data_IF_869080131853
#
_entry.id   IF_869080131853
#
_cell.length_a   1.000
_cell.length_b   1.000
_cell.length_c   1.000
_cell.angle_alpha   90.00
_cell.angle_beta   90.00
_cell.angle_gamma   90.00
#
_symmetry.space_group_name_H-M   'P 1'
#
loop_
_entity.id
_entity.type
_entity.pdbx_description
1 polymer ?
#
# COMPACT_ATOMS: atom_id res chain seq x y z
N UNK A 1 12.91 -5.87 -7.40
CA UNK A 1 12.04 -6.65 -8.50
C UNK A 1 12.62 -6.30 -9.44
N UNK A 2 12.43 -7.37 -10.29
CA UNK A 2 13.69 -7.14 -11.87
C UNK A 2 13.30 -6.37 -12.80
N UNK A 3 13.52 -5.67 -13.70
CA UNK A 3 13.33 -4.98 -14.36
C UNK A 3 12.55 -5.02 -15.52
N UNK A 4 12.58 -6.46 -15.89
CA UNK A 4 11.74 -6.93 -16.80
C UNK A 4 10.47 -6.91 -16.24
N UNK A 5 9.99 -7.29 -15.15
CA UNK A 5 8.81 -7.76 -14.60
C UNK A 5 8.19 -6.42 -14.03
N UNK A 6 9.03 -5.09 -13.78
CA UNK A 6 8.36 -4.39 -13.58
C UNK A 6 7.83 -3.60 -15.04
N UNK A 7 8.62 -3.61 -16.07
CA UNK A 7 8.14 -3.40 -17.41
C UNK A 7 6.33 -3.94 -17.81
N UNK A 8 6.54 -5.68 -17.92
CA UNK A 8 5.43 -6.05 -17.60
C UNK A 8 4.11 -5.37 -16.86
N UNK A 9 4.52 -5.19 -15.69
CA UNK A 9 3.31 -4.42 -14.57
C UNK A 9 3.14 -3.17 -15.67
N UNK A 10 3.66 -2.33 -15.81
CA UNK A 10 3.52 -1.13 -16.46
C UNK A 10 2.85 -1.06 -17.95
N UNK A 11 3.07 -2.00 -18.11
CA UNK A 11 2.44 -2.26 -19.66
C UNK A 11 1.04 -2.66 -19.54
N UNK A 12 0.73 -3.68 -18.58
CA UNK A 12 -0.67 -3.90 -18.05
C UNK A 12 -1.26 -2.98 -17.43
N UNK A 13 -0.55 -1.88 -16.82
CA UNK A 13 -1.52 -0.96 -16.36
C UNK A 13 -1.80 0.21 -17.03
N UNK A 14 -0.91 0.35 -18.41
CA UNK A 14 -1.40 1.16 -19.12
C UNK A 14 -2.28 0.91 -19.83
N UNK A 15 -2.46 -0.35 -20.55
CA UNK A 15 -3.24 -1.01 -21.55
C UNK A 15 -4.53 -1.81 -20.53
N UNK A 16 -4.50 -1.72 -19.77
CA UNK A 16 -5.81 -2.47 -18.82
C UNK A 16 -5.57 -4.14 -19.23
N UNK A 17 -4.76 -4.65 -20.18
CA UNK A 17 -4.95 -6.08 -20.57
C UNK A 17 -4.05 -6.11 -21.55
N UNK A 18 -3.30 -7.20 -21.76
CA UNK A 18 -2.52 -7.83 -22.49
C UNK A 18 -2.64 -9.25 -22.38
N UNK A 19 -1.75 -9.80 -23.93
CA UNK A 19 -1.70 -10.98 -24.14
C UNK A 19 0.04 -11.59 -23.93
N UNK A 20 0.23 -12.52 -24.20
CA UNK A 20 1.74 -12.70 -24.22
C UNK A 20 2.32 -12.29 -25.67
N UNK A 21 2.01 -12.40 -26.68
CA UNK A 21 2.37 -11.74 -27.91
C UNK A 21 2.26 -10.34 -27.71
N UNK A 22 1.57 -9.58 -27.68
CA UNK A 22 1.20 -7.97 -26.93
C UNK A 22 2.13 -7.70 -26.32
N UNK A 23 2.46 -8.42 -25.02
CA UNK A 23 3.74 -7.90 -24.15
C UNK A 23 4.99 -8.38 -24.91
N UNK A 24 5.40 -9.50 -25.87
CA UNK A 24 6.48 -9.94 -26.50
C UNK A 24 6.98 -8.68 -27.61
N UNK A 25 5.99 -8.06 -28.29
CA UNK A 25 6.09 -7.52 -28.93
C UNK A 25 6.23 -5.44 -28.38
N UNK A 26 6.16 -5.58 -27.13
CA UNK A 26 5.93 -4.61 -26.72
C UNK A 26 7.32 -4.38 -25.89
N UNK A 27 7.98 -5.19 -25.81
CA UNK A 27 9.45 -5.92 -25.05
C UNK A 27 10.90 -6.27 -25.48
N UNK A 28 10.28 -6.60 -26.97
CA UNK A 28 11.38 -7.15 -27.64
C UNK A 28 11.51 -8.75 -27.30
N UNK A 29 11.05 -9.27 -27.00
CA UNK A 29 11.35 -10.61 -25.98
C UNK A 29 10.50 -11.90 -26.61
N UNK A 30 10.79 -13.23 -26.49
CA UNK A 30 10.03 -14.19 -26.74
C UNK A 30 9.01 -14.56 -25.52
N UNK A 31 8.17 -15.20 -26.60
CA UNK A 31 6.89 -15.84 -25.81
C UNK A 31 7.19 -16.84 -24.54
N UNK A 32 8.50 -16.77 -24.75
CA UNK A 32 8.59 -18.32 -23.53
C UNK A 32 8.95 -17.47 -22.70
N UNK A 33 9.92 -16.75 -22.87
CA UNK A 33 10.32 -15.52 -21.87
C UNK A 33 9.58 -14.44 -21.31
N UNK A 34 8.37 -14.21 -22.17
CA UNK A 34 7.25 -13.18 -21.40
C UNK A 34 6.26 -14.35 -20.20
N UNK A 35 5.86 -15.72 -20.62
CA UNK A 35 5.16 -16.46 -20.22
C UNK A 35 6.15 -16.80 -18.63
N UNK A 36 7.41 -16.93 -18.88
CA UNK A 36 7.95 -16.87 -16.77
C UNK A 36 7.92 -15.95 -16.81
N UNK A 37 7.99 -15.11 -16.67
CA UNK A 37 7.58 -13.66 -15.91
C UNK A 37 6.43 -13.74 -15.64
N UNK A 38 5.41 -13.65 -16.42
CA UNK A 38 3.62 -14.17 -16.14
C UNK A 38 3.99 -14.89 -15.09
N UNK A 39 4.44 -16.22 -14.79
CA UNK A 39 4.21 -17.29 -14.43
C UNK A 39 4.64 -17.01 -12.50
N UNK A 40 5.74 -15.95 -12.66
CA UNK A 40 6.25 -15.53 -11.30
C UNK A 40 5.26 -14.69 -10.72
N UNK A 41 5.23 -13.65 -11.61
CA UNK A 41 4.27 -12.55 -11.31
C UNK A 41 2.44 -13.27 -10.74
N UNK A 42 2.34 -13.99 -11.51
CA UNK A 42 0.81 -14.99 -10.79
C UNK A 42 1.24 -15.68 -9.45
N UNK A 43 2.42 -15.95 -9.36
CA UNK A 43 2.93 -16.54 -8.22
C UNK A 43 2.95 -15.61 -7.04
N UNK A 44 3.42 -14.27 -7.35
CA UNK A 44 3.07 -13.53 -6.67
C UNK A 44 2.23 -12.43 -6.47
N UNK A 45 1.02 -13.28 -6.92
CA UNK A 45 -0.24 -12.57 -6.76
C UNK A 45 -0.38 -10.98 -7.40
N UNK A 46 0.21 -10.73 -8.21
CA UNK A 46 0.39 -9.49 -9.11
C UNK A 46 -0.61 -9.23 -10.12
N UNK A 47 -1.06 -10.37 -11.43
CA UNK A 47 -1.06 -10.67 -12.40
C UNK A 47 -1.80 -11.89 -11.94
N UNK A 48 -3.30 -11.61 -12.74
CA UNK A 48 -4.36 -13.03 -13.28
C UNK A 48 -4.66 -12.97 -14.72
N UNK A 49 -5.54 -13.93 -14.78
CA UNK A 49 -5.79 -14.75 -15.57
C UNK A 49 -7.72 -14.69 -16.41
N UNK A 50 -8.44 -13.44 -16.46
CA UNK A 50 -9.91 -13.54 -15.73
C UNK A 50 -10.51 -14.35 -17.35
N UNK A 51 -9.68 -14.41 -18.53
CA UNK A 51 -10.50 -14.72 -19.42
C UNK A 51 -9.44 -15.57 -20.45
N UNK A 52 -10.24 -15.96 -21.35
CA UNK A 52 -9.29 -16.53 -22.98
C UNK A 52 -9.80 -15.81 -23.92
N UNK A 53 -8.89 -14.77 -24.71
CA UNK A 53 -9.50 -14.11 -26.25
C UNK A 53 -9.94 -15.12 -27.04
N UNK A 54 -10.68 -15.15 -27.86
CA UNK A 54 -10.79 -16.14 -29.21
C UNK A 54 -10.26 -15.20 -30.04
N UNK A 55 -8.77 -15.81 -30.77
CA UNK A 55 -8.73 -15.43 -32.06
C UNK A 55 -9.85 -14.93 -32.91
N UNK A 56 -9.61 -13.73 -34.02
CA UNK A 56 -10.41 -13.77 -35.07
C UNK A 56 -9.88 -14.59 -36.63
N UNK A 57 -8.86 -15.43 -36.30
CA UNK A 57 -8.19 -16.41 -37.05
C UNK A 57 -8.15 -17.43 -36.62
N UNK A 58 -7.87 -18.79 -37.22
CA UNK A 58 -7.88 -19.94 -37.17
C UNK A 58 -6.54 -19.99 -35.84
N UNK A 59 -6.33 -20.63 -34.83
CA UNK A 59 -5.06 -20.60 -34.23
C UNK A 59 -5.59 -21.09 -32.56
N UNK A 60 -4.99 -21.02 -31.90
CA UNK A 60 -5.33 -21.57 -29.97
C UNK A 60 -5.28 -20.36 -29.34
N UNK A 61 -6.44 -20.21 -28.64
CA UNK A 61 -6.80 -19.35 -27.55
C UNK A 61 -5.72 -18.69 -27.07
N UNK A 62 -5.59 -16.93 -26.82
CA UNK A 62 -4.58 -16.36 -26.28
C UNK A 62 -5.66 -16.26 -24.71
N UNK A 63 -4.74 -16.11 -23.72
CA UNK A 63 -4.95 -16.22 -22.60
C UNK A 63 -4.52 -14.21 -22.04
N UNK A 64 -5.43 -13.95 -21.80
CA UNK A 64 -5.07 -11.97 -21.58
C UNK A 64 -5.21 -12.11 -19.98
N UNK A 65 -4.01 -11.25 -19.92
CA UNK A 65 -3.56 -11.27 -18.45
C UNK A 65 -3.99 -9.66 -18.04
N UNK A 66 -4.49 -9.66 -16.81
CA UNK A 66 -4.53 -8.47 -15.99
C UNK A 66 -3.92 -7.93 -15.10
N UNK A 67 -3.97 -7.02 -14.18
CA UNK A 67 -2.92 -6.97 -12.74
C UNK A 67 -4.31 -6.94 -12.27
N UNK A 68 -3.97 -7.75 -10.67
CA UNK A 68 -4.76 -7.64 -9.85
C UNK A 68 -4.63 -6.20 -8.51
N UNK A 69 -5.67 -6.55 -7.88
CA UNK A 69 -5.88 -5.06 -6.65
C UNK A 69 -4.40 -5.20 -6.02
N UNK A 70 -3.96 -6.23 -5.69
CA UNK A 70 -2.81 -6.14 -4.71
C UNK A 70 -1.15 -5.19 -5.68
N UNK A 71 -1.66 -5.58 -7.33
CA UNK A 71 -0.50 -4.79 -7.84
C UNK A 71 -0.12 -3.94 -8.10
N UNK A 72 -1.53 -2.97 -7.35
CA UNK A 72 -1.36 -1.32 -7.16
C UNK A 72 -0.35 -0.74 -6.48
N UNK A 73 -0.12 -1.77 -5.44
CA UNK A 73 0.66 -1.07 -4.15
C UNK A 73 2.20 -1.13 -5.17
N UNK A 74 2.60 -1.53 -5.85
CA UNK A 74 4.01 -1.52 -6.97
C UNK A 74 3.76 -0.43 -7.83
N UNK A 75 2.77 0.58 -7.88
CA UNK A 75 2.62 1.67 -8.86
C UNK A 75 2.71 3.12 -7.37
N UNK A 76 3.48 4.22 -7.81
CA UNK A 76 3.78 5.11 -7.03
C UNK A 76 2.13 5.92 -6.94
N UNK A 77 1.92 6.18 -5.04
CA UNK A 77 0.72 6.61 -4.98
C UNK A 77 1.22 8.15 -4.28
N UNK A 78 0.91 9.15 -4.62
CA UNK A 78 0.76 10.42 -4.47
C UNK A 78 0.56 10.52 -3.11
N UNK A 79 0.08 9.77 -2.33
CA UNK A 79 -1.18 10.61 -1.14
C UNK A 79 -0.46 11.21 -0.16
N UNK A 80 1.01 11.04 -0.04
CA UNK A 80 1.83 12.53 0.79
C UNK A 80 1.33 13.41 0.29
N UNK A 81 1.71 13.81 -0.65
CA UNK A 81 2.01 15.10 -1.41
C UNK A 81 0.84 15.68 -1.41
N UNK A 82 -0.51 15.04 -1.60
CA UNK A 82 -1.45 15.18 -1.10
C UNK A 82 -1.94 15.70 0.03
N UNK A 83 -1.85 14.91 0.79
CA UNK A 83 -2.17 15.46 2.58
C UNK A 83 -1.29 16.59 2.82
N UNK A 84 0.21 17.01 2.27
CA UNK A 84 0.75 18.02 2.64
C UNK A 84 0.11 18.96 1.67
N UNK A 85 -0.53 19.03 0.48
CA UNK A 85 -1.11 20.30 -0.31
C UNK A 85 -2.55 20.76 0.80
N UNK A 86 -3.45 19.54 1.04
CA UNK A 86 -4.69 19.75 1.83
C UNK A 86 -3.86 20.58 3.51
N UNK A 87 -3.21 20.22 4.29
CA UNK A 87 -2.50 20.75 5.17
C UNK A 87 -2.42 22.32 5.01
N UNK A 88 -1.21 22.27 3.38
CA UNK A 88 -0.76 23.77 3.70
C UNK A 88 -2.25 24.93 3.03
N UNK A 89 -3.34 24.29 2.45
CA UNK A 89 -4.67 24.89 1.86
C UNK A 89 -5.10 25.23 3.33
N UNK A 90 -5.07 24.10 4.25
CA UNK A 90 -6.01 24.56 5.57
C UNK A 90 -5.12 25.28 6.26
N UNK A 91 -3.74 25.52 6.46
CA UNK A 91 -3.07 26.68 7.50
C UNK A 91 -3.29 28.43 6.69
N UNK A 92 -3.92 28.27 5.30
CA UNK A 92 -3.97 29.32 4.69
C UNK A 92 -5.01 29.59 5.00
N UNK A 93 -6.03 29.02 4.86
CA UNK A 93 -7.70 29.40 5.34
C UNK A 93 -8.37 29.83 7.08
N UNK A 94 -7.73 28.77 7.68
CA UNK A 94 -7.80 28.59 9.23
C UNK A 94 -6.85 29.38 9.84
N UNK A 95 -7.16 29.64 11.17
CA UNK A 95 -6.48 30.19 12.42
C UNK A 95 -5.94 29.27 12.65
N UNK A 96 -4.65 28.94 13.52
CA UNK A 96 -3.91 28.34 14.24
C UNK A 96 -4.66 27.10 15.07
N UNK A 97 -5.63 27.94 16.18
CA UNK A 97 -6.15 27.34 16.77
C UNK A 97 -7.30 26.37 15.96
N UNK A 98 -8.04 26.70 15.20
CA UNK A 98 -9.11 26.63 14.13
C UNK A 98 -8.82 25.22 14.02
N UNK A 99 -7.24 24.88 13.14
CA UNK A 99 -6.45 24.21 12.90
C UNK A 99 -6.38 22.54 14.00
N UNK A 100 -6.02 23.21 15.09
CA UNK A 100 -5.68 22.52 16.03
C UNK A 100 -6.96 21.84 16.23
N UNK A 101 -8.08 22.29 16.37
CA UNK A 101 -8.99 21.88 16.86
C UNK A 101 -9.58 20.47 15.39
N UNK A 102 -9.22 20.89 14.57
CA UNK A 102 -9.33 20.21 13.09
C UNK A 102 -8.72 18.69 13.57
N UNK A 103 -7.09 18.86 13.24
CA UNK A 103 -6.50 18.19 13.64
C UNK A 103 -6.75 16.61 14.93
N UNK A 104 -6.86 17.35 16.06
CA UNK A 104 -7.62 16.65 16.92
C UNK A 104 -8.58 16.01 17.14
N UNK A 105 -9.83 16.33 16.12
CA UNK A 105 -11.07 15.28 15.61
C UNK A 105 -11.05 14.66 14.91
N UNK A 106 -9.81 14.37 13.86
CA UNK A 106 -9.13 13.47 13.07
C UNK A 106 -8.50 12.82 14.20
N UNK A 107 -7.90 12.94 14.69
CA UNK A 107 -6.90 11.99 15.54
C UNK A 107 -8.10 10.97 16.48
N UNK A 108 -8.95 12.24 17.05
CA UNK A 108 -9.98 11.31 18.13
C UNK A 108 -11.17 10.21 17.28
N UNK A 109 -11.35 10.82 16.09
CA UNK A 109 -11.71 9.39 15.16
C UNK A 109 -10.83 8.27 14.66
N UNK A 110 -9.49 8.44 14.27
CA UNK A 110 -8.72 7.65 14.36
C UNK A 110 -8.37 6.57 15.53
N UNK A 111 -8.55 6.88 16.65
CA UNK A 111 -8.59 6.53 18.08
C UNK A 111 -9.61 5.96 18.20
N UNK A 112 -10.66 6.29 18.03
CA UNK A 112 -12.36 5.80 18.35
C UNK A 112 -12.48 4.17 17.53
N UNK A 113 -11.55 4.21 16.42
CA UNK A 113 -11.77 2.91 15.70
C UNK A 113 -11.32 1.63 16.16
N UNK A 114 -10.17 2.11 17.94
CA UNK A 114 -9.85 1.13 18.61
C UNK A 114 -10.61 0.07 19.14
N UNK A 115 -10.76 -1.25 19.02
CA UNK A 115 -11.06 -2.15 20.23
C UNK A 115 -11.12 -1.45 21.80
N UNK A 116 -11.96 -0.72 21.91
CA UNK A 116 -12.69 -0.70 23.61
C UNK A 116 -12.78 -1.91 24.38
N UNK A 117 -12.42 -2.94 23.92
CA UNK A 117 -12.51 -4.17 25.10
C UNK A 117 -11.07 -4.22 26.10
N UNK A 118 -10.26 -3.07 26.95
CA UNK A 118 -9.44 -3.40 27.55
C UNK A 118 -10.27 -3.63 28.57
N UNK A 119 -10.64 -3.74 28.92
CA UNK A 119 -11.41 -4.49 30.83
C UNK A 119 -10.91 -5.30 31.37
N UNK A 120 -10.53 -5.10 32.78
CA UNK A 120 -10.06 -6.49 33.44
C UNK A 120 -8.61 -7.12 32.85
N UNK A 121 -7.66 -6.38 32.05
CA UNK A 121 -6.62 -6.55 31.66
C UNK A 121 -5.49 -6.37 32.29
N UNK A 122 -4.39 -6.75 32.69
CA UNK A 122 -3.41 -6.14 33.35
C UNK A 122 -2.57 -4.67 32.45
N UNK A 123 -1.59 -3.99 32.89
CA UNK A 123 -1.13 -3.50 32.34
C UNK A 123 -0.71 -3.45 31.15
N UNK A 124 -0.02 -4.70 31.42
CA UNK A 124 1.10 -5.39 29.79
C UNK A 124 0.12 -5.80 28.69
N UNK A 125 -1.11 -6.52 29.72
CA UNK A 125 -1.76 -6.70 28.18
C UNK A 125 -2.02 -6.02 27.54
N UNK A 126 -2.76 -4.56 27.78
CA UNK A 126 -2.78 -2.94 27.18
C UNK A 126 -1.79 -2.77 26.51
N UNK A 127 -0.79 -2.62 26.87
CA UNK A 127 0.60 -2.07 26.04
C UNK A 127 0.40 -3.22 24.94
N UNK A 128 0.54 -4.44 25.36
CA UNK A 128 0.27 -5.80 23.99
C UNK A 128 -0.18 -5.48 22.72
N UNK A 129 -1.93 -4.87 23.06
CA UNK A 129 -3.38 -4.84 22.61
C UNK A 129 -2.60 -3.24 21.52
N UNK A 130 -1.79 -2.29 22.07
CA UNK A 130 -1.93 -0.92 21.81
C UNK A 130 -0.53 -1.71 20.55
N UNK A 131 0.03 -1.84 21.26
CA UNK A 131 1.56 -1.95 19.86
C UNK A 131 1.20 -3.06 18.87
N UNK A 132 0.13 -4.06 18.91
CA UNK A 132 -0.38 -4.92 18.08
C UNK A 132 -1.56 -3.88 16.85
N UNK A 133 -1.97 -2.70 17.69
CA UNK A 133 -3.25 -1.77 16.77
C UNK A 133 -2.14 -1.14 15.86
N UNK A 134 -0.85 -0.78 16.67
CA UNK A 134 0.21 0.10 15.89
C UNK A 134 0.51 -0.82 14.40
N UNK A 135 0.89 -1.61 14.99
CA UNK A 135 1.87 -2.55 13.92
C UNK A 135 0.83 -3.10 12.84
N UNK A 136 -0.33 -3.23 12.77
CA UNK A 136 -1.76 -3.28 11.90
C UNK A 136 -1.78 -2.42 11.09
N UNK A 137 -1.20 -0.78 11.87
CA UNK A 137 -1.29 0.53 10.86
C UNK A 137 0.07 0.80 10.18
N UNK A 138 0.79 -0.17 10.50
CA UNK A 138 2.20 0.11 10.02
C UNK A 138 3.49 1.07 10.30
N UNK A 139 2.93 0.97 11.88
CA UNK A 139 4.06 1.00 12.88
C UNK A 139 4.97 -0.38 13.00
N UNK A 140 6.02 0.10 13.15
CA UNK A 140 7.07 -1.00 14.23
C UNK A 140 7.38 -0.71 14.91
N UNK A 141 6.35 -1.32 15.73
CA UNK A 141 6.04 -0.83 17.47
C UNK A 141 6.59 -2.06 18.25
N UNK A 142 7.43 -1.66 19.58
CA UNK A 142 7.65 -2.93 20.69
C UNK A 142 7.39 -1.90 21.90
N UNK A 143 7.07 -2.72 22.95
CA UNK A 143 7.60 -1.75 24.34
C UNK A 143 8.58 -2.84 24.90
N UNK A 144 8.93 -2.23 26.35
CA UNK A 144 9.69 -3.08 27.18
C UNK A 144 9.45 -2.86 28.47
N UNK A 145 9.74 -3.29 29.17
CA UNK A 145 10.13 -3.11 30.83
C UNK A 145 11.25 -2.98 31.33
N UNK A 146 11.30 -1.56 32.09
CA UNK A 146 13.17 -1.17 32.71
C UNK A 146 12.57 -0.94 34.54
N UNK A 147 13.80 -0.70 34.80
CA UNK A 147 13.44 -0.36 36.36
C UNK A 147 12.90 1.08 36.39
N UNK A 148 12.98 1.63 35.55
CA UNK A 148 12.16 2.92 35.46
C UNK A 148 11.22 3.29 35.14
N UNK A 149 10.29 1.75 34.26
CA UNK A 149 8.94 2.20 33.66
C UNK A 149 8.76 0.78 32.16
N UNK A 150 7.59 1.71 31.91
CA UNK A 150 7.52 1.34 30.14
C UNK A 150 7.98 2.18 29.19
N UNK A 151 8.50 1.65 28.39
CA UNK A 151 9.07 2.44 27.06
C UNK A 151 8.03 2.01 26.19
N UNK A 152 7.50 2.43 25.22
CA UNK A 152 7.21 2.58 23.83
C UNK A 152 7.80 2.90 22.62
N UNK A 153 8.45 2.03 21.99
CA UNK A 153 9.43 2.13 20.62
C UNK A 153 8.61 1.98 19.46
N UNK A 154 8.65 2.85 18.74
CA UNK A 154 8.07 2.89 17.23
C UNK A 154 8.36 3.45 16.17
N UNK A 155 9.58 2.68 15.08
CA UNK A 155 10.92 3.01 14.69
C UNK A 155 10.69 3.01 13.34
N UNK A 156 8.97 3.04 12.70
CA UNK A 156 8.38 3.62 11.43
C UNK A 156 7.08 4.29 12.19
N UNK A 157 6.98 5.34 11.43
CA UNK A 157 5.82 6.18 11.42
C UNK A 157 5.02 6.70 10.51
N UNK A 158 3.94 5.99 9.59
CA UNK A 158 3.61 6.08 8.54
C UNK A 158 3.36 7.22 7.91
N UNK A 159 3.05 8.13 8.95
CA UNK A 159 2.98 9.77 8.85
C UNK A 159 4.31 10.75 8.85
N UNK A 160 5.43 9.87 8.58
CA UNK A 160 7.24 10.57 9.08
C UNK A 160 6.85 12.10 7.63
N UNK A 161 7.02 11.61 6.62
CA UNK A 161 6.97 13.04 5.81
C UNK A 161 6.33 13.99 5.90
N UNK A 162 4.40 14.00 5.74
CA UNK A 162 3.99 14.56 6.55
C UNK A 162 4.36 15.85 7.66
N UNK A 163 4.77 14.60 8.68
CA UNK A 163 5.43 15.12 10.40
C UNK A 163 6.14 16.16 9.92
N UNK A 164 7.45 16.03 9.45
CA UNK A 164 8.14 16.57 8.97
C UNK A 164 8.20 18.29 8.30
N UNK A 165 7.41 18.47 7.43
CA UNK A 165 7.29 19.03 6.28
C UNK A 165 6.19 20.06 6.85
N UNK A 166 6.07 19.85 8.33
CA UNK A 166 4.91 20.85 9.25
C UNK A 166 4.94 20.64 10.39
N UNK A 167 5.52 20.56 10.85
CA UNK A 167 6.84 20.99 12.34
C UNK A 167 7.04 22.67 12.57
#
# INVERSE_FOLDING_TARGET
>A
MQVTRQRILEILKERGQATIDELGDALGLTPVTIRHHLDILRGEGLVEVPEVRRRTTPGRPQYVYILTETASDFFPKNYSRFANLMIEELRERYEPAELDHILRGMAKRMTNEMPQSLDGQTFEDRLTGVVSLLNERGYIAKWEKTNDGYYLHANNCPYRDISRDHT
#
